data_IF_200949342034
#
_entry.id   IF_200949342034
#
_cell.length_a   1.000
_cell.length_b   1.000
_cell.length_c   1.000
_cell.angle_alpha   90.00
_cell.angle_beta   90.00
_cell.angle_gamma   90.00
#
_symmetry.space_group_name_H-M   'P 1'
#
loop_
_entity.id
_entity.type
_entity.pdbx_description
1 polymer ?
#
# COMPACT_ATOMS: atom_id res chain seq x y z
N UNK A 1 -25.36 -9.57 -62.06
CA UNK A 1 -25.93 -10.77 -61.35
C UNK A 1 -24.89 -11.42 -60.47
N UNK A 2 -24.49 -11.34 -59.66
CA UNK A 2 -25.14 -12.35 -57.94
C UNK A 2 -25.04 -13.86 -58.61
N UNK A 3 -24.49 -14.96 -57.99
CA UNK A 3 -24.00 -15.27 -56.32
C UNK A 3 -22.90 -16.28 -56.60
N UNK A 4 -21.81 -16.18 -55.57
CA UNK A 4 -21.67 -17.38 -54.36
C UNK A 4 -21.16 -18.53 -54.72
N UNK A 5 -20.20 -19.17 -53.76
CA UNK A 5 -20.11 -20.06 -53.22
C UNK A 5 -18.82 -20.73 -54.12
N UNK A 6 -17.71 -21.56 -53.34
CA UNK A 6 -17.66 -21.79 -51.89
C UNK A 6 -16.11 -21.80 -51.31
N UNK A 7 -15.68 -21.49 -50.01
CA UNK A 7 -15.17 -22.15 -49.16
C UNK A 7 -13.55 -23.00 -49.37
N UNK A 8 -12.50 -22.20 -49.19
CA UNK A 8 -11.58 -21.95 -48.28
C UNK A 8 -11.66 -23.82 -47.62
N UNK A 9 -9.98 -24.45 -47.45
CA UNK A 9 -9.39 -24.60 -46.70
C UNK A 9 -8.53 -25.36 -46.98
N UNK A 10 -7.07 -24.53 -46.28
CA UNK A 10 -5.73 -25.57 -46.17
C UNK A 10 -4.89 -24.56 -45.34
N UNK A 11 -5.13 -25.21 -44.11
CA UNK A 11 -3.79 -24.91 -43.52
C UNK A 11 -2.85 -24.24 -43.24
N UNK A 12 -2.99 -23.29 -42.52
CA UNK A 12 -1.50 -22.32 -41.52
C UNK A 12 -1.80 -22.93 -40.31
N UNK A 13 -1.39 -23.98 -39.65
CA UNK A 13 -1.24 -24.09 -38.10
C UNK A 13 -0.35 -23.25 -37.71
N UNK A 14 -0.27 -21.74 -37.25
CA UNK A 14 0.30 -21.46 -36.68
C UNK A 14 0.18 -21.52 -35.07
N UNK A 15 0.99 -22.78 -34.38
CA UNK A 15 1.06 -23.15 -33.17
C UNK A 15 1.37 -21.81 -32.40
N UNK A 16 -0.04 -20.92 -32.11
CA UNK A 16 0.21 -19.99 -31.22
C UNK A 16 0.42 -20.89 -29.70
N UNK A 17 1.71 -21.14 -29.24
CA UNK A 17 1.77 -21.07 -28.16
C UNK A 17 1.43 -19.72 -27.42
N UNK A 18 -0.08 -20.24 -26.81
CA UNK A 18 -0.49 -18.96 -26.06
C UNK A 18 0.33 -19.25 -24.45
N UNK A 19 1.53 -18.71 -24.88
CA UNK A 19 2.23 -18.33 -23.10
C UNK A 19 1.23 -17.85 -22.34
N UNK A 20 0.83 -18.96 -21.89
CA UNK A 20 -0.53 -18.12 -20.30
C UNK A 20 0.21 -17.78 -19.23
N UNK A 21 0.80 -16.45 -19.44
CA UNK A 21 1.07 -16.46 -18.44
C UNK A 21 0.79 -16.48 -17.26
N UNK A 22 1.66 -17.30 -16.16
CA UNK A 22 1.02 -18.22 -14.80
C UNK A 22 0.13 -16.87 -14.65
N UNK A 23 -0.88 -17.03 -14.28
CA UNK A 23 -2.41 -16.63 -13.95
C UNK A 23 -1.37 -17.04 -12.59
N UNK A 24 -0.86 -15.83 -11.84
CA UNK A 24 -0.48 -16.00 -10.42
C UNK A 24 -1.71 -15.88 -9.51
N UNK A 25 -2.00 -17.19 -9.50
CA UNK A 25 -3.57 -17.06 -9.03
C UNK A 25 -3.82 -15.91 -7.32
N UNK A 26 -4.41 -14.97 -7.69
CA UNK A 26 -4.63 -13.88 -6.52
C UNK A 26 -5.56 -14.75 -5.55
N UNK A 27 -4.38 -15.42 -4.56
CA UNK A 27 -4.25 -15.53 -3.51
C UNK A 27 -5.61 -14.75 -3.04
N UNK A 28 -6.90 -15.04 -2.42
CA UNK A 28 -7.56 -14.77 -1.64
C UNK A 28 -7.14 -14.30 -0.36
N UNK A 29 -7.39 -12.87 -0.09
CA UNK A 29 -7.04 -12.09 1.02
C UNK A 29 -7.19 -12.93 2.10
N UNK A 30 -6.67 -13.43 2.94
CA UNK A 30 -7.39 -13.80 4.98
C UNK A 30 -7.64 -12.97 5.41
N UNK A 31 -8.27 -12.86 6.45
CA UNK A 31 -8.56 -12.15 7.54
C UNK A 31 -7.75 -11.48 8.15
N UNK A 32 -6.76 -12.38 8.03
CA UNK A 32 -5.31 -11.65 8.77
C UNK A 32 -4.62 -11.10 7.65
N UNK A 33 -4.34 -10.89 7.04
CA UNK A 33 -3.85 -10.18 5.52
C UNK A 33 -4.60 -8.60 5.86
N UNK A 34 -6.11 -8.88 5.68
CA UNK A 34 -6.93 -7.43 5.50
C UNK A 34 -6.79 -6.84 6.87
N UNK A 35 -7.18 -7.38 7.98
CA UNK A 35 -6.40 -7.12 9.38
C UNK A 35 -5.61 -6.17 9.60
N UNK A 36 -4.09 -6.84 9.30
CA UNK A 36 -2.84 -5.93 8.58
C UNK A 36 -2.93 -4.75 8.02
N UNK A 37 -3.05 -5.08 6.54
CA UNK A 37 -3.41 -4.17 5.58
C UNK A 37 -4.26 -2.94 6.51
N UNK A 38 -5.31 -3.31 7.29
CA UNK A 38 -5.82 -1.86 8.03
C UNK A 38 -5.00 -1.16 8.94
N UNK A 39 -4.73 -2.21 9.63
CA UNK A 39 -3.86 -1.71 10.97
C UNK A 39 -2.41 -0.39 9.78
N UNK A 40 -1.80 -1.14 9.11
CA UNK A 40 -0.63 -0.38 8.67
C UNK A 40 -1.24 0.75 7.93
N UNK A 41 -2.55 0.54 7.59
CA UNK A 41 -2.89 1.76 6.66
C UNK A 41 -3.12 3.31 7.62
N UNK A 42 -3.84 2.76 9.02
CA UNK A 42 -3.82 3.40 9.86
C UNK A 42 -2.65 4.15 10.29
N UNK A 43 -1.80 3.27 10.72
CA UNK A 43 -0.37 3.90 10.81
C UNK A 43 0.24 4.79 9.92
N UNK A 44 0.01 4.37 8.57
CA UNK A 44 0.22 5.41 7.51
C UNK A 44 -0.07 6.54 7.55
N UNK A 45 -1.60 6.74 7.95
CA UNK A 45 -2.01 7.85 7.20
C UNK A 45 -1.70 8.84 8.70
N UNK A 46 -1.19 8.20 10.12
CA UNK A 46 -0.62 9.13 10.89
C UNK A 46 0.59 9.87 10.78
N UNK A 47 1.70 8.42 10.23
CA UNK A 47 2.40 9.14 10.36
C UNK A 47 2.86 10.17 8.76
N UNK A 48 2.00 9.90 7.57
CA UNK A 48 1.74 10.67 6.79
C UNK A 48 1.17 11.97 7.02
N UNK A 49 0.03 12.44 7.72
CA UNK A 49 -0.37 13.51 8.39
C UNK A 49 0.56 14.31 9.30
N UNK A 50 1.60 13.36 10.12
CA UNK A 50 2.95 14.04 10.69
C UNK A 50 3.50 14.71 9.98
N UNK A 51 4.08 14.09 8.91
CA UNK A 51 5.05 15.00 7.60
C UNK A 51 4.53 15.89 7.19
N UNK A 52 3.16 16.28 6.71
CA UNK A 52 2.34 17.03 5.53
C UNK A 52 2.47 18.15 7.09
N UNK A 53 2.20 17.99 8.36
CA UNK A 53 1.95 19.06 9.11
C UNK A 53 3.49 19.91 10.13
N UNK A 54 4.62 18.69 9.84
CA UNK A 54 5.84 19.30 10.24
C UNK A 54 6.77 18.70 9.33
N UNK A 55 6.88 18.75 8.46
CA UNK A 55 7.91 19.03 6.93
C UNK A 55 9.57 18.42 7.20
N UNK A 56 9.71 19.84 7.94
CA UNK A 56 11.34 20.05 8.28
C UNK A 56 11.80 19.34 9.25
N UNK A 57 11.03 19.48 10.32
CA UNK A 57 11.81 18.72 11.97
C UNK A 57 11.22 17.16 11.70
N UNK A 58 12.32 15.92 11.86
CA UNK A 58 12.16 14.83 12.78
C UNK A 58 11.90 15.00 13.80
N UNK A 59 12.21 15.04 14.84
CA UNK A 59 12.02 15.25 15.99
C UNK A 59 10.48 15.28 16.54
N UNK A 60 10.58 17.09 16.36
CA UNK A 60 8.79 17.17 15.94
C UNK A 60 7.69 15.89 15.77
N UNK A 61 8.35 16.03 14.74
CA UNK A 61 7.16 14.82 13.90
C UNK A 61 7.43 13.36 14.91
N UNK A 62 8.08 12.73 15.08
CA UNK A 62 8.35 12.09 16.11
C UNK A 62 7.28 12.10 17.41
N UNK A 63 7.22 13.44 17.40
CA UNK A 63 7.00 13.33 18.90
C UNK A 63 5.25 13.75 18.99
N UNK A 64 5.40 14.46 17.84
CA UNK A 64 3.57 14.18 17.20
C UNK A 64 3.10 13.14 17.03
N UNK A 65 3.85 12.71 15.98
CA UNK A 65 2.85 11.19 15.78
C UNK A 65 2.88 10.17 17.13
N UNK A 66 3.92 10.50 18.13
CA UNK A 66 3.62 9.45 19.55
C UNK A 66 2.39 10.14 20.46
N UNK A 67 1.84 11.38 20.37
CA UNK A 67 0.98 12.25 21.08
C UNK A 67 -0.35 11.60 20.43
N UNK A 68 -0.17 11.55 19.30
CA UNK A 68 -1.48 11.46 18.44
C UNK A 68 -2.15 9.84 18.64
N UNK A 69 -1.01 9.32 18.18
CA UNK A 69 -1.13 7.69 18.47
C UNK A 69 -1.70 7.26 20.06
N UNK A 70 -1.10 7.87 21.21
CA UNK A 70 -1.61 7.83 22.13
C UNK A 70 -2.90 8.33 22.46
N UNK A 71 -3.29 9.33 21.82
CA UNK A 71 -4.69 9.08 21.90
C UNK A 71 -5.54 8.71 21.41
N UNK A 72 -5.49 7.70 20.05
CA UNK A 72 -6.32 7.00 19.15
C UNK A 72 -6.33 5.33 20.51
N UNK A 73 -5.30 5.11 20.98
CA UNK A 73 -5.05 4.25 21.69
C UNK A 73 -6.07 3.94 22.60
N UNK A 74 -6.29 5.38 23.20
CA UNK A 74 -6.59 5.82 24.59
C UNK A 74 -8.39 5.85 24.61
N UNK A 75 -8.93 6.31 23.13
CA UNK A 75 -10.24 6.66 22.41
C UNK A 75 -10.71 5.07 21.81
N UNK A 76 -9.75 3.85 21.98
CA UNK A 76 -9.77 2.70 21.37
C UNK A 76 -10.85 2.41 20.26
N UNK A 77 -11.31 3.73 19.67
CA UNK A 77 -12.04 3.89 18.19
C UNK A 77 -11.87 2.49 17.31
N UNK A 78 -10.73 2.26 17.22
CA UNK A 78 -10.49 1.13 16.19
C UNK A 78 -10.25 -0.05 16.60
N UNK A 79 -10.75 -0.62 17.85
CA UNK A 79 -10.68 -1.61 18.36
C UNK A 79 -9.19 -2.65 18.48
N UNK A 80 -9.71 -4.35 17.53
CA UNK A 80 -8.69 -4.77 17.29
C UNK A 80 -7.85 -4.32 16.27
N UNK A 81 -8.37 -2.97 15.13
CA UNK A 81 -7.28 -2.52 14.01
C UNK A 81 -6.96 -1.29 14.69
N UNK A 82 -6.53 -1.44 15.97
CA UNK A 82 -5.74 0.08 16.05
C UNK A 82 -4.30 -0.35 15.86
N UNK A 83 -3.64 0.00 15.03
CA UNK A 83 -2.02 -0.38 15.31
C UNK A 83 -1.13 -0.65 16.52
N UNK A 84 -0.15 -1.74 16.43
CA UNK A 84 0.80 -1.72 17.01
C UNK A 84 1.43 -0.46 17.18
N UNK A 85 2.78 -0.09 18.44
CA UNK A 85 3.30 0.91 18.40
C UNK A 85 4.57 0.54 17.43
N UNK A 86 4.74 -0.99 17.13
CA UNK A 86 5.91 -1.54 16.42
C UNK A 86 5.26 -1.29 14.77
N UNK A 87 3.94 -1.47 14.35
CA UNK A 87 3.56 -1.17 12.95
C UNK A 87 3.46 0.41 12.81
N UNK A 88 3.70 1.51 13.84
CA UNK A 88 3.40 2.66 13.61
C UNK A 88 4.67 2.78 13.80
N UNK A 89 5.92 2.37 14.22
CA UNK A 89 7.03 2.94 14.03
C UNK A 89 7.64 2.48 12.49
N UNK A 90 7.36 0.90 12.73
CA UNK A 90 7.56 0.98 10.67
C UNK A 90 7.32 1.53 9.71
N UNK A 91 5.80 2.30 9.48
CA UNK A 91 5.25 2.59 9.17
C UNK A 91 6.19 4.18 8.46
N UNK A 92 6.64 4.84 10.34
CA UNK A 92 7.14 6.21 10.40
C UNK A 92 8.43 5.72 9.51
N UNK A 93 9.31 4.80 9.84
CA UNK A 93 11.01 4.65 9.23
C UNK A 93 10.45 4.20 7.79
N UNK A 94 9.38 3.59 6.42
CA UNK A 94 9.35 3.67 5.64
C UNK A 94 9.03 5.32 5.21
N UNK A 95 8.08 6.03 5.75
CA UNK A 95 8.00 7.54 5.26
C UNK A 95 9.28 8.23 5.53
N UNK A 96 9.90 8.50 6.34
CA UNK A 96 10.85 9.04 6.83
C UNK A 96 12.13 8.75 5.81
N UNK A 97 12.43 7.40 5.38
CA UNK A 97 13.42 7.22 4.22
C UNK A 97 12.91 7.85 2.91
N UNK A 98 11.49 8.00 2.77
CA UNK A 98 10.95 8.89 1.39
C UNK A 98 11.15 10.28 1.58
N UNK A 99 11.30 10.98 2.95
CA UNK A 99 12.04 12.28 2.77
C UNK A 99 13.05 12.36 3.03
N UNK A 100 14.00 11.52 3.46
CA UNK A 100 15.07 11.89 3.28
C UNK A 100 15.94 11.29 2.31
N UNK A 101 15.32 11.21 1.40
CA UNK A 101 15.04 11.37 -0.75
C UNK A 101 15.01 12.58 -1.64
N UNK A 102 14.44 13.57 -0.31
CA UNK A 102 14.07 14.74 -0.69
C UNK A 102 12.58 14.55 -1.24
N UNK A 103 12.12 13.97 -1.31
CA UNK A 103 10.49 13.77 -1.02
C UNK A 103 9.42 13.86 -0.38
N UNK A 104 8.71 14.70 -0.67
CA UNK A 104 7.27 15.46 0.51
C UNK A 104 6.43 15.09 0.52
N UNK A 105 4.95 14.97 1.00
CA UNK A 105 3.47 14.25 0.69
C UNK A 105 3.19 15.41 0.18
N UNK A 106 3.13 16.72 -0.54
CA UNK A 106 3.18 18.16 -0.71
C UNK A 106 1.22 17.97 -1.16
N UNK A 107 1.17 17.29 -2.70
CA UNK A 107 0.22 16.96 -3.71
C UNK A 107 -0.59 16.14 -2.93
N UNK A 108 -2.03 15.86 -3.14
CA UNK A 108 -2.71 14.63 -2.86
C UNK A 108 -2.26 13.62 -3.66
N UNK A 109 -1.75 13.57 -4.98
CA UNK A 109 -1.08 12.28 -5.32
C UNK A 109 0.12 12.01 -4.78
N UNK A 110 0.85 13.11 -4.38
CA UNK A 110 1.77 12.57 -3.34
C UNK A 110 1.61 11.68 -1.93
N UNK A 111 0.34 12.39 -1.54
CA UNK A 111 0.08 11.80 0.33
C UNK A 111 -0.95 10.84 -0.50
N UNK A 112 -1.34 10.26 -1.12
CA UNK A 112 -1.60 9.04 -1.44
C UNK A 112 -0.62 7.35 -1.82
N UNK A 113 0.55 8.31 -2.62
CA UNK A 113 1.85 7.75 -2.80
C UNK A 113 2.41 6.79 -1.94
N UNK A 114 2.46 8.31 -0.86
CA UNK A 114 3.09 7.81 0.65
C UNK A 114 2.41 7.37 1.37
N UNK A 115 1.03 7.23 1.61
CA UNK A 115 0.28 6.59 2.66
C UNK A 115 0.62 4.74 1.99
N UNK A 116 0.56 4.64 0.40
CA UNK A 116 0.44 3.17 -0.14
C UNK A 116 2.24 2.64 0.43
N UNK A 117 3.05 3.62 0.18
CA UNK A 117 4.84 3.21 0.61
C UNK A 117 5.07 2.84 1.91
N UNK A 118 4.32 3.64 3.06
CA UNK A 118 4.19 3.71 4.41
C UNK A 118 3.80 2.64 5.16
N UNK A 119 2.39 2.15 4.52
CA UNK A 119 1.69 1.26 4.85
C UNK A 119 1.86 -0.18 3.96
N UNK A 120 2.89 -0.19 2.82
CA UNK A 120 3.29 -1.49 2.08
C UNK A 120 4.46 -1.93 3.13
N UNK A 121 5.46 -0.88 3.41
CA UNK A 121 6.10 -0.67 4.66
C UNK A 121 6.47 -1.28 5.87
N UNK A 122 5.35 -1.06 6.68
CA UNK A 122 4.79 -1.48 7.46
C UNK A 122 4.02 -3.23 7.58
N UNK A 123 3.74 -3.39 6.55
CA UNK A 123 3.13 -4.74 6.31
C UNK A 123 3.90 -5.88 6.35
N UNK A 124 5.53 -5.11 5.64
CA UNK A 124 6.23 -6.16 5.13
C UNK A 124 7.06 -6.67 6.64
N UNK A 125 7.58 -5.28 7.49
CA UNK A 125 8.09 -5.63 8.84
C UNK A 125 7.27 -6.47 9.35
N UNK A 126 6.22 -6.51 9.50
CA UNK A 126 5.25 -7.28 10.20
C UNK A 126 5.57 -8.57 10.12
N UNK A 127 6.16 -9.02 8.71
CA UNK A 127 5.75 -10.61 8.43
C UNK A 127 7.31 -11.03 8.96
N UNK A 128 7.90 -10.28 8.97
CA UNK A 128 9.25 -10.34 9.29
C UNK A 128 9.87 -11.15 10.53
#
# INVERSE_FOLDING_TARGET
MRLLSTAFLALFCTATIAAEAPHQGMKALSEKDLNLITRCSHAASLVVIAAEKIPNDKESRAQFITNVYAKIKEANQLGNLTPSYTEVFSAQLSMESLINNNMTPSTPKLRDWFMAQSAAGCALQSEA
#
